data_IF_040453309989
#
_entry.id   IF_040453309989
#
_cell.length_a   1.000
_cell.length_b   1.000
_cell.length_c   1.000
_cell.angle_alpha   90.00
_cell.angle_beta   90.00
_cell.angle_gamma   90.00
#
_symmetry.space_group_name_H-M   'P 1'
#
loop_
_entity.id
_entity.type
_entity.pdbx_description
1 polymer ?
#
# COMPACT_ATOMS: atom_id res chain seq x y z
N UNK A 1 -26.13 34.66 -16.54
CA UNK A 1 -26.31 32.75 -16.54
C UNK A 1 -25.06 31.95 -16.47
N UNK A 2 -24.30 32.38 -15.54
CA UNK A 2 -23.18 31.20 -15.37
C UNK A 2 -22.61 31.69 -13.77
N UNK A 3 -23.68 31.52 -12.73
CA UNK A 3 -23.91 31.36 -11.38
C UNK A 3 -24.29 29.57 -11.04
N UNK A 4 -24.64 28.86 -11.97
CA UNK A 4 -24.59 27.00 -11.78
C UNK A 4 -23.79 26.65 -12.26
N UNK A 5 -22.61 26.64 -12.60
CA UNK A 5 -21.56 25.96 -12.42
C UNK A 5 -20.58 25.97 -11.61
N UNK A 6 -20.78 25.12 -10.31
CA UNK A 6 -19.62 24.92 -9.42
C UNK A 6 -18.32 24.99 -10.38
N UNK A 7 -17.49 25.51 -10.01
CA UNK A 7 -16.06 25.82 -9.81
C UNK A 7 -15.93 23.98 -9.62
N UNK A 8 -15.50 23.44 -10.48
CA UNK A 8 -15.05 21.59 -10.28
C UNK A 8 -13.88 21.84 -9.62
N UNK A 9 -13.36 21.65 -7.84
CA UNK A 9 -12.04 22.05 -7.52
C UNK A 9 -11.07 21.03 -7.60
N UNK A 10 -11.19 19.88 -8.58
CA UNK A 10 -10.56 18.92 -9.41
C UNK A 10 -10.70 17.59 -8.29
N UNK A 11 -10.79 16.36 -8.52
CA UNK A 11 -10.58 15.23 -8.48
C UNK A 11 -9.98 14.89 -6.82
N UNK A 12 -10.22 14.51 -5.50
CA UNK A 12 -9.93 14.21 -4.59
C UNK A 12 -9.87 12.84 -4.20
N UNK A 13 -9.31 11.99 -4.90
CA UNK A 13 -9.25 10.45 -5.04
C UNK A 13 -9.82 9.61 -3.80
N UNK A 14 -8.91 10.67 -3.24
CA UNK A 14 -9.27 9.93 -1.30
C UNK A 14 -10.60 9.70 -0.68
N UNK A 15 -11.05 11.05 -1.04
CA UNK A 15 -11.99 11.04 -0.34
C UNK A 15 -12.93 10.52 -1.03
N UNK A 16 -13.37 10.64 -2.42
CA UNK A 16 -14.07 9.90 -2.98
C UNK A 16 -13.97 8.16 -2.66
N UNK A 17 -12.88 7.53 -2.98
CA UNK A 17 -12.64 6.05 -2.72
C UNK A 17 -13.21 6.11 -1.11
N UNK A 18 -13.05 6.61 -0.12
CA UNK A 18 -13.42 6.34 1.47
C UNK A 18 -15.40 6.68 0.61
N UNK A 19 -15.66 7.71 0.15
CA UNK A 19 -17.19 7.35 0.08
C UNK A 19 -17.93 6.02 -0.46
N UNK A 20 -16.89 6.04 -2.01
CA UNK A 20 -17.78 4.56 -2.34
C UNK A 20 -17.46 3.53 -1.66
N UNK A 21 -15.92 3.35 -1.06
CA UNK A 21 -15.91 2.17 -0.10
C UNK A 21 -17.20 1.76 1.11
N UNK A 22 -17.83 2.72 2.07
CA UNK A 22 -18.09 2.85 2.48
C UNK A 22 -19.92 2.64 2.00
N UNK A 23 -20.12 3.59 0.89
CA UNK A 23 -21.66 3.57 0.22
C UNK A 23 -22.01 2.06 -0.17
N UNK A 24 -20.98 1.23 -1.41
CA UNK A 24 -20.81 0.05 -1.92
C UNK A 24 -20.12 -0.94 -0.63
N UNK A 25 -20.32 -0.76 0.40
CA UNK A 25 -19.50 -1.85 0.79
C UNK A 25 -18.15 -2.39 0.18
N UNK A 26 -17.54 -2.00 -0.04
CA UNK A 26 -15.87 -2.91 -0.74
C UNK A 26 -14.84 -2.24 -0.99
N UNK A 27 -13.52 -3.20 -0.74
CA UNK A 27 -12.88 -2.94 -0.93
C UNK A 27 -12.43 -1.99 -2.47
N UNK A 28 -10.72 -1.30 -1.87
CA UNK A 28 -10.33 -0.61 -3.42
C UNK A 28 -9.06 -0.81 -2.93
N UNK A 29 -8.58 -1.37 -4.12
CA UNK A 29 -6.94 -1.06 -4.63
C UNK A 29 -6.60 -0.19 -5.46
N UNK A 30 -6.09 0.88 -5.23
CA UNK A 30 -5.98 1.65 -6.23
C UNK A 30 -4.82 2.06 -6.95
N UNK A 31 -4.35 1.81 -8.10
CA UNK A 31 -3.22 2.23 -8.87
C UNK A 31 -2.94 3.18 -9.51
N UNK A 32 -1.71 3.87 -9.56
CA UNK A 32 -1.58 4.83 -10.61
C UNK A 32 -0.21 4.36 -11.27
N UNK A 33 -0.31 5.40 -12.61
CA UNK A 33 1.06 5.19 -13.41
C UNK A 33 1.87 6.12 -13.11
N UNK A 34 2.78 5.79 -12.78
CA UNK A 34 4.24 5.90 -12.78
C UNK A 34 5.29 6.47 -13.97
N UNK A 35 4.83 7.56 -14.55
CA UNK A 35 5.99 8.09 -15.36
C UNK A 35 6.77 7.68 -15.31
N UNK A 36 7.90 8.05 -14.57
CA UNK A 36 9.59 7.59 -14.36
C UNK A 36 9.77 6.73 -14.74
N UNK A 37 9.07 5.49 -13.82
CA UNK A 37 9.30 3.86 -14.28
C UNK A 37 8.48 3.42 -15.29
N UNK A 38 7.57 4.44 -15.95
CA UNK A 38 6.72 3.88 -16.67
C UNK A 38 5.68 2.83 -16.94
N UNK A 39 5.69 2.52 -15.13
CA UNK A 39 4.42 1.48 -14.48
C UNK A 39 3.40 1.69 -14.11
N UNK A 40 2.69 0.75 -13.68
CA UNK A 40 1.39 1.09 -12.61
C UNK A 40 2.64 0.46 -11.14
N UNK A 41 1.60 1.45 -10.57
CA UNK A 41 2.49 1.18 -8.77
C UNK A 41 0.68 1.40 -7.79
N UNK A 42 0.43 0.16 -7.08
CA UNK A 42 -0.48 0.58 -6.43
C UNK A 42 0.06 1.63 -5.17
N UNK A 43 -0.94 2.99 -5.16
CA UNK A 43 -0.43 3.77 -4.44
C UNK A 43 -1.52 3.85 -3.03
N UNK A 44 -2.95 3.42 -3.45
CA UNK A 44 -3.71 3.34 -1.86
C UNK A 44 -4.56 2.50 -2.21
N UNK A 45 -5.04 1.42 -0.48
CA UNK A 45 -5.39 0.48 -0.49
C UNK A 45 -6.40 1.50 0.39
N UNK A 46 -8.14 1.37 0.18
CA UNK A 46 -8.87 1.58 0.97
C UNK A 46 -9.89 0.75 1.26
N UNK A 47 -10.09 0.07 2.53
CA UNK A 47 -11.29 -1.08 3.32
C UNK A 47 -12.19 -0.37 4.07
N UNK A 48 -13.54 -1.18 3.41
CA UNK A 48 -14.44 -1.22 4.04
C UNK A 48 -14.09 -1.19 5.38
N UNK A 49 -14.94 -0.65 6.69
CA UNK A 49 -14.59 -1.04 8.09
C UNK A 49 -16.46 -0.61 8.32
N UNK A 50 -16.49 -2.03 8.96
CA UNK A 50 -17.94 -1.44 9.63
C UNK A 50 -18.14 -0.61 10.96
N UNK A 51 -18.50 0.01 11.04
CA UNK A 51 -18.66 0.86 12.57
C UNK A 51 -19.32 0.41 13.55
N UNK A 52 -20.10 -0.24 12.93
CA UNK A 52 -20.95 -1.60 14.00
C UNK A 52 -20.12 -2.78 14.71
N UNK A 53 -18.57 -3.18 14.03
CA UNK A 53 -18.23 -4.18 14.66
C UNK A 53 -16.88 -3.89 15.91
N UNK A 54 -16.51 -2.24 15.57
CA UNK A 54 -15.37 -1.90 16.50
C UNK A 54 -15.93 -1.74 18.03
N UNK A 55 -17.43 -1.86 18.18
CA UNK A 55 -18.34 -1.43 19.33
C UNK A 55 -18.04 -1.64 20.39
N UNK A 56 -17.92 -3.46 20.88
CA UNK A 56 -18.23 -4.29 21.27
C UNK A 56 -17.52 -5.43 21.76
N UNK A 57 -16.68 -5.36 22.54
CA UNK A 57 -15.76 -6.62 23.12
C UNK A 57 -17.19 -7.31 23.76
N UNK A 58 -16.84 -8.97 23.69
CA UNK A 58 -17.39 -9.98 24.57
C UNK A 58 -18.67 -10.79 24.34
N UNK A 59 -18.59 -12.37 23.76
CA UNK A 59 -19.04 -13.10 24.08
C UNK A 59 -20.51 -13.43 24.13
N UNK A 60 -21.57 -13.34 23.18
CA UNK A 60 -22.35 -14.20 23.00
C UNK A 60 -22.96 -14.49 21.50
N UNK A 61 -23.90 -15.57 21.08
CA UNK A 61 -24.53 -16.01 20.12
C UNK A 61 -23.55 -16.14 18.85
N UNK A 62 -22.57 -17.77 18.72
CA UNK A 62 -22.16 -18.76 18.15
C UNK A 62 -22.97 -19.06 16.88
N UNK A 63 -24.13 -18.57 16.36
CA UNK A 63 -25.23 -19.34 15.12
C UNK A 63 -25.52 -17.85 14.79
N UNK A 64 -24.65 -16.48 14.46
CA UNK A 64 -25.31 -15.64 13.36
C UNK A 64 -23.84 -15.49 12.56
N UNK A 65 -22.92 -15.75 12.83
CA UNK A 65 -21.49 -16.23 12.43
C UNK A 65 -21.52 -16.45 10.87
N UNK A 66 -22.76 -17.11 9.95
CA UNK A 66 -22.47 -17.63 8.90
C UNK A 66 -23.15 -16.43 7.92
N UNK A 67 -24.18 -15.82 8.35
CA UNK A 67 -24.99 -14.82 7.59
C UNK A 67 -24.06 -13.52 6.85
N UNK A 68 -22.87 -13.61 8.49
CA UNK A 68 -22.27 -11.97 7.80
C UNK A 68 -20.92 -12.22 6.92
N UNK A 69 -20.81 -13.61 6.37
CA UNK A 69 -19.17 -13.54 5.28
C UNK A 69 -19.50 -13.43 4.04
N UNK A 70 -20.41 -12.60 3.61
CA UNK A 70 -20.13 -12.14 2.41
C UNK A 70 -19.03 -11.48 2.23
N UNK A 71 -17.74 -12.41 1.46
CA UNK A 71 -16.78 -11.73 1.19
C UNK A 71 -16.50 -10.57 0.84
N UNK A 72 -16.27 -9.40 1.75
CA UNK A 72 -16.07 -7.82 0.97
C UNK A 72 -15.58 -8.04 -0.45
N UNK A 73 -15.91 -7.29 -1.51
CA UNK A 73 -15.58 -7.33 -2.87
C UNK A 73 -14.52 -6.10 -2.64
N UNK A 74 -13.00 -6.88 -3.03
CA UNK A 74 -12.20 -5.92 -3.89
C UNK A 74 -12.02 -5.91 -5.07
N UNK A 75 -12.22 -4.18 -5.35
CA UNK A 75 -12.07 -3.47 -6.80
C UNK A 75 -10.72 -3.39 -7.03
N UNK A 76 -10.23 -3.22 -8.06
CA UNK A 76 -9.04 -2.52 -8.01
C UNK A 76 -9.51 -1.16 -9.61
N UNK A 77 -9.24 -0.01 -9.06
CA UNK A 77 -9.13 1.20 -10.16
C UNK A 77 -7.80 1.46 -10.43
N UNK A 78 -7.90 1.98 -11.35
CA UNK A 78 -6.61 2.50 -11.86
C UNK A 78 -6.42 3.98 -12.40
N UNK A 79 -6.04 4.81 -11.83
CA UNK A 79 -5.88 6.10 -11.92
C UNK A 79 -4.88 6.73 -12.88
N UNK A 80 -4.95 7.61 -14.45
CA UNK A 80 -4.07 8.28 -15.04
C UNK A 80 -4.61 9.76 -15.17
N UNK A 81 -3.07 10.46 -14.69
CA UNK A 81 -3.10 11.54 -14.39
C UNK A 81 -2.34 12.46 -15.67
N UNK A 82 -2.99 13.00 -16.17
CA UNK A 82 -1.87 13.96 -17.24
C UNK A 82 -2.20 15.58 -17.41
N UNK A 83 -1.35 16.23 -17.76
CA UNK A 83 -1.80 17.72 -18.23
C UNK A 83 -2.16 18.25 -20.09
N UNK A 84 -3.01 19.02 -19.92
CA UNK A 84 -3.98 19.29 -21.27
C UNK A 84 -3.85 20.79 -20.84
N UNK A 85 -3.25 21.39 -21.63
CA UNK A 85 -3.68 23.08 -21.74
C UNK A 85 -3.27 23.58 -20.31
N UNK A 86 -2.34 23.32 -19.58
CA UNK A 86 -2.04 23.75 -18.03
C UNK A 86 -3.08 22.92 -17.38
N UNK A 87 -3.49 22.40 -17.58
CA UNK A 87 -5.26 21.65 -16.63
C UNK A 87 -4.45 20.32 -16.37
N UNK A 88 -4.57 19.85 -14.68
CA UNK A 88 -4.27 18.75 -14.50
C UNK A 88 -5.76 17.98 -14.48
N UNK A 89 -6.09 16.62 -15.62
CA UNK A 89 -6.96 15.69 -15.64
C UNK A 89 -6.29 14.26 -15.05
N UNK A 90 -7.62 14.26 -14.30
CA UNK A 90 -7.23 12.67 -13.69
C UNK A 90 -8.28 11.56 -14.39
N UNK A 91 -8.21 10.44 -14.83
CA UNK A 91 -8.93 9.55 -15.14
C UNK A 91 -9.02 7.85 -14.23
N UNK A 92 -10.19 7.83 -13.25
CA UNK A 92 -10.34 6.63 -13.06
C UNK A 92 -11.32 5.79 -13.65
N UNK A 93 -10.75 4.74 -13.12
CA UNK A 93 -11.48 3.38 -14.42
C UNK A 93 -11.31 1.85 -13.62
N UNK A 94 -12.81 1.47 -12.91
CA UNK A 94 -12.72 0.20 -12.52
C UNK A 94 -12.23 -1.22 -13.48
N UNK A 95 -11.37 -1.52 -12.95
CA UNK A 95 -10.85 -3.05 -13.90
C UNK A 95 -11.28 -4.03 -13.26
N UNK A 96 -11.57 -5.76 -13.72
CA UNK A 96 -11.85 -6.68 -13.64
C UNK A 96 -10.58 -7.07 -13.68
N UNK A 97 -9.58 -6.92 -14.64
CA UNK A 97 -8.23 -7.93 -14.76
C UNK A 97 -7.17 -6.50 -15.11
N UNK A 98 -6.69 -6.03 -13.64
CA UNK A 98 -5.69 -5.32 -14.04
C UNK A 98 -4.46 -5.82 -14.92
N UNK A 99 -4.10 -7.32 -14.66
CA UNK A 99 -3.20 -7.84 -15.54
C UNK A 99 -3.63 -7.75 -16.70
N UNK A 100 -4.21 -8.45 -17.68
CA UNK A 100 -4.70 -7.97 -18.90
C UNK A 100 -4.73 -6.68 -19.11
N UNK A 101 -5.25 -5.72 -18.81
CA UNK A 101 -5.05 -4.23 -19.13
C UNK A 101 -3.64 -3.67 -18.95
N UNK A 102 -2.92 -4.13 -17.96
CA UNK A 102 -1.61 -3.52 -17.98
C UNK A 102 -0.18 -3.68 -18.51
N UNK A 103 -0.67 -5.13 -18.85
CA UNK A 103 0.60 -5.89 -19.39
C UNK A 103 1.36 -6.35 -18.08
N UNK A 104 1.29 -6.38 -16.85
CA UNK A 104 2.39 -6.71 -15.75
C UNK A 104 1.65 -7.37 -14.97
N UNK A 105 2.81 -8.44 -14.74
CA UNK A 105 2.42 -9.21 -13.49
C UNK A 105 2.30 -8.46 -12.38
N UNK A 106 1.66 -8.95 -11.37
CA UNK A 106 1.49 -7.85 -9.82
C UNK A 106 1.78 -9.51 -8.71
N UNK A 107 2.29 -9.31 -8.00
CA UNK A 107 2.80 -9.98 -6.69
C UNK A 107 1.44 -10.41 -6.07
N UNK A 108 0.84 -11.64 -5.65
CA UNK A 108 -0.34 -12.29 -5.77
C UNK A 108 -0.76 -11.56 -4.36
N UNK A 109 0.44 -11.81 -3.36
CA UNK A 109 0.32 -11.36 -1.48
C UNK A 109 0.36 -10.12 -1.60
N UNK A 110 1.33 -9.30 -1.94
CA UNK A 110 1.01 -7.82 -1.60
C UNK A 110 0.21 -6.56 -2.70
N UNK A 111 0.28 -6.81 -3.70
CA UNK A 111 -0.65 -6.23 -4.97
C UNK A 111 0.05 -5.02 -5.21
N UNK A 112 1.48 -4.89 -4.54
CA UNK A 112 1.99 -3.58 -4.45
C UNK A 112 2.94 -3.15 -5.84
N UNK A 113 3.72 -4.20 -6.11
CA UNK A 113 4.93 -4.57 -7.11
C UNK A 113 4.15 -4.97 -8.37
N UNK A 114 4.63 -3.98 -9.20
CA UNK A 114 4.36 -5.09 -10.60
C UNK A 114 5.66 -5.20 -11.11
N UNK A 115 5.31 -5.97 -12.38
CA UNK A 115 6.75 -6.81 -13.16
C UNK A 115 6.30 -6.72 -14.63
N UNK A 116 7.09 -6.49 -15.05
CA UNK A 116 6.81 -6.48 -16.78
C UNK A 116 7.37 -7.60 -17.45
N UNK A 117 6.59 -8.79 -17.68
CA UNK A 117 7.15 -10.03 -18.49
C UNK A 117 7.72 -9.79 -19.78
N UNK A 118 8.64 -8.55 -20.41
CA UNK A 118 8.72 -8.48 -21.32
C UNK A 118 10.84 -8.11 -20.84
N UNK A 119 10.70 -7.99 -19.24
CA UNK A 119 12.20 -7.66 -19.08
C UNK A 119 13.13 -9.06 -18.39
N UNK A 120 13.87 -8.90 -19.00
CA UNK A 120 14.97 -10.53 -19.17
C UNK A 120 15.47 -10.78 -17.66
N UNK A 121 14.78 -9.81 -16.80
CA UNK A 121 15.37 -10.10 -15.51
C UNK A 121 13.99 -10.68 -14.62
N UNK A 122 12.65 -10.49 -15.32
CA UNK A 122 11.48 -10.27 -14.74
C UNK A 122 10.76 -11.66 -13.91
N UNK A 123 11.47 -12.80 -14.03
CA UNK A 123 11.11 -14.20 -13.98
C UNK A 123 11.78 -14.61 -12.19
N UNK A 124 13.08 -14.34 -12.60
CA UNK A 124 13.93 -14.29 -11.16
C UNK A 124 13.54 -13.27 -10.19
N UNK A 125 13.28 -11.93 -10.45
CA UNK A 125 13.23 -10.97 -9.54
C UNK A 125 11.13 -11.00 -9.00
N UNK A 126 10.47 -11.91 -9.93
CA UNK A 126 9.24 -11.78 -9.44
C UNK A 126 9.42 -13.25 -8.55
N UNK A 127 9.96 -14.33 -9.05
CA UNK A 127 9.78 -15.41 -7.62
C UNK A 127 10.59 -14.95 -6.62
N UNK A 128 11.77 -14.01 -6.64
CA UNK A 128 12.75 -13.37 -5.53
C UNK A 128 11.61 -13.02 -4.57
N UNK A 129 10.65 -11.91 -5.24
CA UNK A 129 9.75 -11.05 -4.69
C UNK A 129 8.93 -11.70 -3.94
N UNK A 130 8.13 -12.93 -4.40
CA UNK A 130 7.13 -13.53 -4.12
C UNK A 130 7.57 -14.24 -2.22
N UNK A 131 8.73 -14.81 -2.78
CA UNK A 131 9.00 -16.05 -1.01
C UNK A 131 9.55 -14.46 -0.29
N UNK A 132 9.52 -13.46 -0.64
CA UNK A 132 10.04 -12.54 0.86
C UNK A 132 8.82 -12.11 1.27
N UNK A 133 7.74 -11.65 -0.01
CA UNK A 133 6.64 -11.23 0.83
C UNK A 133 5.45 -12.63 1.14
N UNK A 134 5.99 -14.20 0.57
CA UNK A 134 5.09 -15.12 1.41
C UNK A 134 5.55 -14.85 2.97
N UNK A 135 7.02 -14.84 3.14
CA UNK A 135 7.77 -14.89 4.13
C UNK A 135 7.40 -14.01 5.25
N UNK A 136 6.89 -12.60 4.69
CA UNK A 136 6.15 -11.71 5.48
C UNK A 136 4.97 -11.16 5.34
N UNK A 137 3.82 -12.72 5.44
CA UNK A 137 2.69 -12.23 5.69
C UNK A 137 1.75 -11.24 4.52
N UNK A 138 3.03 -11.11 3.25
CA UNK A 138 2.56 -9.86 2.04
C UNK A 138 2.62 -8.54 2.72
N UNK A 139 3.43 -7.90 3.93
CA UNK A 139 3.73 -6.83 4.01
C UNK A 139 5.27 -6.42 3.52
N UNK A 140 5.17 -5.33 3.19
CA UNK A 140 5.98 -4.68 2.42
C UNK A 140 7.12 -4.41 4.22
N UNK A 141 7.81 -5.31 4.69
CA UNK A 141 9.20 -4.72 5.75
C UNK A 141 9.96 -4.36 4.99
N UNK A 142 10.55 -2.96 5.29
CA UNK A 142 11.33 -2.13 4.76
C UNK A 142 12.15 -2.16 5.93
N UNK A 143 13.06 -3.53 6.40
CA UNK A 143 14.11 -3.63 7.40
C UNK A 143 15.07 -2.18 7.22
N UNK A 144 15.15 -1.26 7.39
CA UNK A 144 16.04 0.18 7.72
C UNK A 144 16.48 -0.60 8.56
N UNK A 145 17.81 -1.20 8.00
CA UNK A 145 19.31 -1.60 8.57
C UNK A 145 19.06 -0.01 8.66
N UNK A 146 19.73 0.56 9.48
CA UNK A 146 20.28 1.40 10.07
C UNK A 146 21.73 1.27 10.16
N UNK A 147 22.41 1.23 9.14
CA UNK A 147 24.12 1.04 9.06
C UNK A 147 24.51 1.26 10.84
N UNK A 148 25.20 0.05 11.26
CA UNK A 148 25.62 0.65 12.59
C UNK A 148 25.96 1.78 12.51
N UNK A 149 25.41 2.48 13.42
CA UNK A 149 25.72 3.54 14.04
C UNK A 149 27.58 3.46 14.75
N UNK A 150 28.37 4.18 13.56
CA UNK A 150 29.50 3.81 13.98
C UNK A 150 29.66 4.40 15.72
N UNK A 151 29.63 3.10 16.42
CA UNK A 151 30.20 4.06 17.60
C UNK A 151 31.53 5.11 17.68
N UNK A 152 31.23 6.15 17.92
CA UNK A 152 32.36 7.42 17.39
C UNK A 152 33.85 6.77 17.96
N UNK A 153 34.37 6.38 16.96
CA UNK A 153 35.85 6.37 17.79
C UNK A 153 37.13 6.89 18.30
N UNK A 154 36.44 6.57 19.77
CA UNK A 154 36.79 8.12 20.56
C UNK A 154 37.78 7.33 21.28
N UNK A 155 38.97 6.92 21.09
CA UNK A 155 40.12 6.05 21.69
C UNK A 155 40.38 6.05 22.97
N UNK A 156 40.53 7.76 23.78
CA UNK A 156 40.90 8.72 24.92
C UNK A 156 39.23 8.13 25.43
N UNK A 157 38.37 7.74 25.34
CA UNK A 157 37.07 7.46 26.21
C UNK A 157 36.85 5.80 26.13
N UNK A 158 37.01 4.88 25.20
CA UNK A 158 37.03 3.71 25.21
C UNK A 158 38.04 2.91 25.61
N UNK A 159 39.30 3.63 26.17
CA UNK A 159 40.55 3.02 26.73
C UNK A 159 40.33 3.09 28.39
N UNK A 160 39.35 3.81 28.80
CA UNK A 160 39.42 4.63 30.00
C UNK A 160 38.37 3.26 30.97
N UNK A 161 39.84 3.02 32.01
CA UNK A 161 38.80 1.71 32.78
C UNK A 161 37.54 1.87 33.54
N UNK A 162 37.33 3.40 33.72
CA UNK A 162 35.92 3.19 34.10
C UNK A 162 34.89 3.10 33.48
N UNK A 163 35.21 3.76 32.20
CA UNK A 163 34.03 3.72 31.00
C UNK A 163 33.95 1.98 30.78
N UNK A 164 35.54 1.09 30.53
CA UNK A 164 35.03 0.05 30.38
C UNK A 164 34.20 -0.56 31.26
N UNK A 165 34.59 -0.58 33.06
CA UNK A 165 33.85 -1.21 34.16
C UNK A 165 32.56 -0.66 34.11
N UNK A 166 32.34 0.69 33.64
CA UNK A 166 30.75 1.07 33.25
C UNK A 166 29.94 0.17 32.35
N UNK A 167 30.47 0.17 31.08
CA UNK A 167 29.57 -0.71 29.96
C UNK A 167 29.47 -1.84 30.39
N UNK A 168 30.76 -3.11 30.67
CA UNK A 168 30.26 -4.24 31.19
C UNK A 168 29.49 -4.30 32.33
N UNK A 169 28.91 -3.15 33.37
CA UNK A 169 28.07 -3.20 34.31
C UNK A 169 26.63 -3.04 33.55
N UNK A 170 26.22 -2.29 32.48
CA UNK A 170 24.86 -1.68 32.52
C UNK A 170 24.20 -2.98 32.82
N UNK A 171 23.05 -3.15 33.58
CA UNK A 171 21.80 -3.74 34.04
C UNK A 171 20.73 -2.34 33.24
#
# INVERSE_FOLDING_TARGET
>A
MTDLLKTFDGLDITKQANIVSLKLKINQDIYYYDNEHKNYCRGMKVVYKDEMLDAEGLNSAQENKTILLQEIKTIDILVVEFIYEGNKISHAFATANKQALTGLKFCPHCNSKAFNPQDKNCSRDYEKLTIKCENNEGKIVKKVKLDYIQKPFVPHIMQNKTYQYLQANRK
#
